data_IF_210043544328
#
_entry.id   IF_210043544328
#
_cell.length_a   1.000
_cell.length_b   1.000
_cell.length_c   1.000
_cell.angle_alpha   90.00
_cell.angle_beta   90.00
_cell.angle_gamma   90.00
#
_symmetry.space_group_name_H-M   'P 1'
#
loop_
_entity.id
_entity.type
_entity.pdbx_description
1 polymer ?
#
# COMPACT_ATOMS: atom_id res chain seq x y z
N UNK A 1 -20.19 -38.93 6.75
CA UNK A 1 -19.14 -37.98 5.90
C UNK A 1 -19.38 -36.35 5.73
N UNK A 2 -20.36 -35.77 5.07
CA UNK A 2 -21.00 -34.83 4.82
C UNK A 2 -20.93 -33.57 6.55
N UNK A 3 -20.62 -34.41 7.53
CA UNK A 3 -21.29 -33.48 8.89
C UNK A 3 -20.00 -32.85 8.89
N UNK A 4 -18.85 -33.75 8.70
CA UNK A 4 -16.90 -32.82 8.59
C UNK A 4 -16.85 -31.90 7.84
N UNK A 5 -17.46 -31.95 6.73
CA UNK A 5 -16.71 -31.01 5.59
C UNK A 5 -17.62 -29.77 5.68
N UNK A 6 -19.03 -29.85 6.22
CA UNK A 6 -19.70 -28.47 6.85
C UNK A 6 -18.51 -27.51 8.05
N UNK A 7 -18.16 -28.41 9.00
CA UNK A 7 -17.34 -27.96 10.18
C UNK A 7 -15.92 -27.25 9.36
N UNK A 8 -15.43 -28.46 8.70
CA UNK A 8 -13.93 -27.40 8.14
C UNK A 8 -13.91 -26.41 6.88
N UNK A 9 -15.63 -26.27 6.45
CA UNK A 9 -15.83 -25.09 5.88
C UNK A 9 -16.23 -23.68 6.23
N UNK A 10 -16.33 -23.98 7.91
CA UNK A 10 -17.02 -23.10 9.22
C UNK A 10 -15.53 -22.43 10.02
N UNK A 11 -14.42 -23.98 9.84
CA UNK A 11 -13.42 -23.31 10.52
C UNK A 11 -12.54 -22.57 9.63
N UNK A 12 -12.35 -22.77 8.02
CA UNK A 12 -11.68 -22.18 7.13
C UNK A 12 -12.55 -20.50 6.57
N UNK A 13 -13.60 -20.54 7.00
CA UNK A 13 -14.06 -19.24 6.90
C UNK A 13 -13.42 -18.01 8.37
N UNK A 14 -13.17 -18.55 9.26
CA UNK A 14 -12.62 -17.89 10.73
C UNK A 14 -11.10 -17.72 10.30
N UNK A 15 -10.22 -18.36 9.35
CA UNK A 15 -8.89 -17.49 9.51
C UNK A 15 -8.87 -16.81 8.07
N UNK A 16 -9.97 -16.45 7.36
CA UNK A 16 -9.85 -15.62 6.51
C UNK A 16 -9.93 -13.59 6.59
N UNK A 17 -10.17 -13.56 8.06
CA UNK A 17 -10.56 -12.17 8.78
C UNK A 17 -8.84 -11.76 9.48
N UNK A 18 -7.49 -12.26 9.21
CA UNK A 18 -6.77 -11.54 9.71
C UNK A 18 -6.24 -10.98 9.26
N UNK A 19 -6.47 -9.72 8.64
CA UNK A 19 -5.66 -8.54 7.70
C UNK A 19 -5.09 -8.06 8.82
N UNK A 20 -3.40 -7.97 8.50
CA UNK A 20 -2.63 -7.61 8.99
C UNK A 20 -2.32 -5.75 8.57
N UNK A 21 -2.16 -4.61 9.71
CA UNK A 21 -2.69 -3.62 9.41
C UNK A 21 -1.02 -3.56 9.98
N UNK A 22 0.16 -3.64 8.12
CA UNK A 22 1.60 -3.03 8.46
C UNK A 22 1.57 -2.03 7.73
N UNK A 23 2.81 -1.90 7.42
CA UNK A 23 3.46 -0.14 6.97
C UNK A 23 3.17 0.17 5.30
N UNK A 24 3.08 -1.25 4.98
CA UNK A 24 2.20 -1.64 3.75
C UNK A 24 0.58 -1.15 3.51
N UNK A 25 -0.15 -1.41 4.58
CA UNK A 25 -1.57 -1.11 4.70
C UNK A 25 -2.18 0.19 4.57
N UNK A 26 -0.86 1.17 5.37
CA UNK A 26 -1.33 2.40 5.44
C UNK A 26 -0.92 3.30 5.09
N UNK A 27 -0.02 2.94 4.19
CA UNK A 27 0.68 3.35 2.88
C UNK A 27 -0.43 3.79 1.88
N UNK A 28 -0.97 2.76 0.88
CA UNK A 28 -1.95 2.42 0.49
C UNK A 28 -3.70 2.66 0.87
N UNK A 29 -3.27 2.56 2.11
CA UNK A 29 -4.84 3.42 3.11
C UNK A 29 -4.83 4.61 3.78
N UNK A 30 -4.29 5.66 3.19
CA UNK A 30 -4.21 7.37 3.39
C UNK A 30 -5.70 7.53 4.34
N UNK A 31 -6.42 7.86 4.60
CA UNK A 31 -7.92 7.72 5.63
C UNK A 31 -7.70 6.71 7.09
N UNK A 32 -7.07 5.67 6.47
CA UNK A 32 -6.62 4.67 7.72
C UNK A 32 -5.92 4.86 8.51
N UNK A 33 -4.64 5.75 7.74
CA UNK A 33 -3.37 6.18 8.61
C UNK A 33 -3.80 7.65 9.19
N UNK A 34 -4.99 8.23 8.22
CA UNK A 34 -4.93 9.37 9.26
C UNK A 34 -6.10 9.37 10.66
N UNK A 35 -6.85 8.11 10.55
CA UNK A 35 -7.46 7.48 11.96
C UNK A 35 -6.80 6.81 12.68
N UNK A 36 -5.26 6.12 12.29
CA UNK A 36 -4.15 5.85 13.50
C UNK A 36 -3.97 6.96 14.23
N UNK A 37 -3.32 8.18 13.31
CA UNK A 37 -2.51 8.98 13.53
C UNK A 37 -3.55 9.78 15.16
N UNK A 38 -4.50 10.31 14.73
CA UNK A 38 -5.50 10.70 15.79
C UNK A 38 -5.85 10.13 16.83
N UNK A 39 -5.28 8.61 16.95
CA UNK A 39 -5.41 7.95 18.28
C UNK A 39 -4.17 7.59 19.17
N UNK A 40 -2.63 8.03 18.42
CA UNK A 40 -1.85 8.21 19.13
C UNK A 40 -1.69 9.58 19.98
N UNK A 41 -0.92 9.06 21.00
CA UNK A 41 -0.57 8.05 21.43
C UNK A 41 -1.09 7.13 22.39
N UNK A 42 -2.25 7.62 22.60
CA UNK A 42 -3.32 6.78 23.26
C UNK A 42 -3.84 5.62 22.93
N UNK A 43 -3.81 5.00 21.46
CA UNK A 43 -4.40 3.84 21.22
C UNK A 43 -3.41 3.36 19.75
N UNK A 44 -2.73 2.40 19.97
CA UNK A 44 -1.38 2.17 18.23
C UNK A 44 -1.70 0.88 17.93
N UNK A 45 -1.65 0.69 17.13
CA UNK A 45 -1.88 -1.03 16.14
C UNK A 45 -0.80 -1.84 17.00
N UNK A 46 -0.75 -3.18 16.30
CA UNK A 46 -0.02 -4.23 17.11
C UNK A 46 1.37 -4.26 15.99
N UNK A 47 1.11 -3.61 15.16
CA UNK A 47 2.43 -4.02 14.36
C UNK A 47 3.32 -2.72 14.22
N UNK A 48 2.66 -1.57 14.33
CA UNK A 48 3.58 -0.23 14.43
C UNK A 48 3.08 0.80 15.24
N UNK A 49 4.41 1.77 16.25
CA UNK A 49 4.32 2.49 16.80
C UNK A 49 4.02 3.65 16.16
N UNK A 50 3.46 4.72 17.17
CA UNK A 50 3.00 6.01 16.63
C UNK A 50 4.47 6.72 15.90
N UNK A 51 5.46 6.39 15.87
CA UNK A 51 6.49 7.31 15.41
C UNK A 51 7.02 6.56 13.98
N UNK A 52 6.57 5.31 13.66
CA UNK A 52 6.70 4.62 12.26
C UNK A 52 5.09 5.07 11.96
N UNK A 53 4.16 5.61 12.39
CA UNK A 53 3.31 5.91 11.67
C UNK A 53 3.10 7.86 11.40
N UNK A 54 3.75 7.82 12.31
CA UNK A 54 4.30 9.53 11.68
C UNK A 54 4.97 9.77 11.00
N UNK A 55 5.58 8.57 10.87
CA UNK A 55 6.83 8.47 9.56
C UNK A 55 5.81 8.53 8.00
N UNK A 56 4.78 7.83 8.03
CA UNK A 56 4.47 7.42 6.97
C UNK A 56 3.55 8.45 6.87
N UNK A 57 2.79 9.08 7.78
CA UNK A 57 2.07 10.10 8.00
C UNK A 57 2.90 11.64 7.45
N UNK A 58 3.81 11.79 7.69
CA UNK A 58 4.82 12.55 6.90
C UNK A 58 5.02 12.28 5.74
N UNK A 59 5.21 11.49 5.29
CA UNK A 59 5.86 10.52 3.71
C UNK A 59 4.58 10.92 2.43
N UNK A 60 3.43 10.86 3.57
CA UNK A 60 1.86 11.10 2.88
C UNK A 60 1.74 12.29 2.55
N UNK A 61 1.83 13.53 3.47
CA UNK A 61 1.96 14.79 3.68
C UNK A 61 2.56 15.40 2.81
N UNK A 62 3.80 15.19 2.49
CA UNK A 62 4.95 15.41 1.62
C UNK A 62 4.49 15.47 0.26
N UNK A 63 3.83 14.16 -0.15
CA UNK A 63 3.57 13.79 -1.74
C UNK A 63 1.97 14.32 -1.90
N UNK A 64 1.03 14.98 -1.02
CA UNK A 64 -0.02 15.24 -1.25
C UNK A 64 0.59 16.75 -1.04
N UNK A 65 1.14 16.97 -0.58
CA UNK A 65 1.98 18.47 -0.99
C UNK A 65 2.32 19.10 -2.57
N UNK A 66 3.12 17.60 -2.63
CA UNK A 66 3.62 17.34 -4.32
C UNK A 66 2.55 17.63 -5.07
N UNK A 67 1.25 16.81 -5.30
CA UNK A 67 0.46 16.90 -6.09
C UNK A 67 -0.36 18.08 -6.10
N UNK A 68 -0.61 18.48 -5.02
CA UNK A 68 -1.28 20.25 -5.23
C UNK A 68 -0.43 20.96 -5.80
N UNK A 69 0.73 21.31 -5.65
CA UNK A 69 2.12 22.29 -6.15
C UNK A 69 1.97 21.93 -7.39
N UNK A 70 2.34 20.50 -8.34
CA UNK A 70 2.52 20.44 -9.13
C UNK A 70 1.57 19.46 -9.39
N UNK A 71 0.11 19.50 -9.66
CA UNK A 71 -0.52 17.69 -10.53
C UNK A 71 0.33 17.40 -12.12
N UNK A 72 1.03 18.01 -12.44
CA UNK A 72 1.76 17.52 -13.95
C UNK A 72 3.01 16.80 -13.56
N UNK A 73 3.87 17.19 -12.64
CA UNK A 73 4.97 16.55 -12.42
C UNK A 73 4.38 15.63 -11.29
N UNK A 74 4.08 15.49 -10.66
CA UNK A 74 3.32 14.07 -9.93
C UNK A 74 2.71 13.08 -10.78
N UNK A 75 1.78 13.09 -11.85
CA UNK A 75 1.30 12.88 -13.05
C UNK A 75 2.25 11.85 -13.94
N UNK A 76 3.55 12.94 -14.13
CA UNK A 76 4.86 12.30 -15.24
C UNK A 76 5.57 11.03 -14.15
N UNK A 77 5.67 11.46 -12.72
CA UNK A 77 6.39 10.45 -11.93
C UNK A 77 5.55 9.21 -11.67
N UNK A 78 4.16 9.09 -11.85
CA UNK A 78 3.04 7.95 -11.83
C UNK A 78 3.76 7.55 -13.27
N UNK A 79 3.50 8.09 -14.72
CA UNK A 79 4.04 7.55 -16.27
C UNK A 79 4.83 6.72 -16.04
N UNK A 80 6.24 7.39 -15.17
CA UNK A 80 7.26 6.91 -15.53
C UNK A 80 7.26 5.71 -14.45
N UNK A 81 7.13 5.72 -13.12
CA UNK A 81 7.16 4.42 -12.39
C UNK A 81 6.23 3.35 -13.39
N UNK A 82 5.52 3.76 -13.89
CA UNK A 82 4.56 2.68 -15.04
C UNK A 82 5.29 2.15 -15.94
N UNK A 83 6.19 2.95 -16.62
CA UNK A 83 7.10 2.68 -17.73
C UNK A 83 8.10 1.69 -17.21
N UNK A 84 8.99 2.10 -15.98
CA UNK A 84 9.47 1.28 -15.46
C UNK A 84 9.24 -0.13 -15.40
N UNK A 85 8.08 -0.35 -14.16
CA UNK A 85 7.25 -1.23 -14.08
C UNK A 85 7.08 -2.17 -15.61
N UNK A 86 6.89 -1.90 -16.17
CA UNK A 86 6.41 -2.75 -17.59
C UNK A 86 7.50 -3.82 -18.06
N UNK A 87 9.13 -2.16 -18.16
CA UNK A 87 10.32 -2.85 -18.22
C UNK A 87 10.80 -3.91 -17.90
N UNK A 88 10.89 -3.66 -16.34
CA UNK A 88 11.16 -5.21 -15.46
C UNK A 88 10.37 -6.28 -15.92
N UNK A 89 9.15 -5.95 -15.80
CA UNK A 89 8.03 -7.56 -16.37
C UNK A 89 8.36 -8.23 -17.11
N UNK A 90 8.60 -7.36 -17.93
CA UNK A 90 9.03 -7.80 -19.58
C UNK A 90 10.26 -8.89 -19.57
N UNK A 91 11.51 -7.74 -18.43
CA UNK A 91 12.71 -8.65 -18.24
C UNK A 91 12.82 -9.79 -17.65
N UNK A 92 12.01 -9.74 -16.64
CA UNK A 92 11.53 -11.12 -15.81
C UNK A 92 11.16 -12.36 -16.32
N UNK A 93 10.22 -11.88 -17.33
CA UNK A 93 9.11 -12.88 -18.57
C UNK A 93 10.47 -13.33 -19.03
N UNK A 94 11.54 -12.70 -19.81
CA UNK A 94 12.29 -13.15 -20.65
C UNK A 94 13.34 -13.66 -19.97
N UNK A 95 14.32 -13.80 -18.64
CA UNK A 95 15.03 -14.18 -18.18
C UNK A 95 14.98 -14.63 -16.92
N UNK A 96 14.81 -16.04 -16.84
CA UNK A 96 14.83 -17.07 -15.21
C UNK A 96 15.26 -16.39 -14.20
N UNK A 97 14.76 -15.87 -13.40
CA UNK A 97 15.06 -15.35 -12.11
C UNK A 97 16.49 -14.08 -11.59
N UNK A 98 16.46 -13.26 -12.11
CA UNK A 98 17.21 -12.09 -11.22
C UNK A 98 16.42 -11.54 -9.45
N UNK A 99 16.82 -12.13 -9.05
CA UNK A 99 16.29 -11.93 -7.98
C UNK A 99 16.19 -10.52 -6.93
N UNK A 100 17.43 -9.34 -7.83
CA UNK A 100 17.28 -8.16 -7.48
C UNK A 100 16.90 -7.33 -8.43
N UNK A 101 16.09 -7.86 -9.88
CA UNK A 101 14.79 -7.28 -10.28
C UNK A 101 13.95 -7.46 -9.48
N UNK A 102 13.63 -8.49 -9.05
CA UNK A 102 12.09 -8.90 -8.66
C UNK A 102 12.22 -7.74 -7.49
N UNK A 103 13.08 -7.66 -6.81
CA UNK A 103 13.07 -7.20 -5.39
C UNK A 103 12.96 -5.46 -5.98
N UNK A 104 13.48 -4.99 -6.75
CA UNK A 104 13.55 -3.89 -7.27
C UNK A 104 12.30 -3.25 -7.95
N UNK A 105 11.04 -4.55 -8.17
CA UNK A 105 9.96 -4.24 -9.19
C UNK A 105 8.99 -4.23 -8.13
N UNK A 106 9.23 -4.75 -6.96
CA UNK A 106 8.47 -5.35 -5.73
C UNK A 106 8.42 -3.33 -5.45
N UNK A 107 9.62 -2.81 -5.35
CA UNK A 107 9.72 -1.76 -3.97
C UNK A 107 8.73 -0.62 -5.94
N UNK A 108 9.45 -0.69 -6.57
CA UNK A 108 8.81 0.38 -7.80
C UNK A 108 7.02 -0.12 -7.90
N UNK A 109 6.23 -0.85 -7.74
CA UNK A 109 5.20 -1.42 -7.39
C UNK A 109 4.46 -0.82 -5.90
N UNK A 110 5.32 -0.84 -4.50
CA UNK A 110 4.95 -0.37 -3.63
C UNK A 110 4.93 1.02 -4.20
N UNK A 111 6.12 2.00 -4.38
CA UNK A 111 6.04 3.17 -4.92
C UNK A 111 4.66 3.39 -5.75
N UNK A 112 4.20 3.01 -6.68
CA UNK A 112 3.61 3.61 -7.18
C UNK A 112 1.96 3.42 -7.10
N UNK A 113 1.78 2.70 -5.45
CA UNK A 113 0.86 2.24 -5.32
C UNK A 113 0.33 3.46 -3.90
N UNK A 114 1.75 3.90 -3.57
CA UNK A 114 1.53 5.10 -2.85
C UNK A 114 1.32 6.47 -3.25
N UNK A 115 1.90 6.74 -4.50
CA UNK A 115 1.51 7.87 -5.50
C UNK A 115 0.02 7.80 -5.87
N UNK A 116 -0.81 6.61 -6.11
CA UNK A 116 -1.77 6.48 -6.62
C UNK A 116 -2.82 6.27 -5.44
N UNK A 117 -2.69 6.39 -4.07
CA UNK A 117 -3.39 6.26 -3.04
C UNK A 117 -3.53 7.25 -2.67
N UNK A 118 -2.48 8.35 -2.54
CA UNK A 118 -2.35 9.74 -2.69
C UNK A 118 -3.16 10.73 -3.81
N UNK A 119 -3.66 10.38 -4.61
CA UNK A 119 -4.47 10.87 -5.38
C UNK A 119 -5.96 10.13 -5.48
N UNK A 120 -5.83 8.96 -5.01
CA UNK A 120 -6.95 8.59 -4.50
C UNK A 120 -7.78 9.18 -3.55
N UNK A 121 -6.85 9.77 -2.69
CA UNK A 121 -7.32 10.33 -1.17
C UNK A 121 -8.03 11.74 -1.71
N UNK A 122 -6.60 12.44 -2.36
CA UNK A 122 -7.67 14.12 -2.61
C UNK A 122 -8.55 14.29 -3.27
N UNK A 123 -8.68 13.33 -4.81
CA UNK A 123 -8.95 14.00 -5.92
C UNK A 123 -10.60 12.97 -6.21
N UNK A 124 -10.86 12.01 -4.67
CA UNK A 124 -11.93 10.86 -5.16
C UNK A 124 -13.00 11.73 -4.14
N UNK A 125 -14.19 11.97 -4.67
CA UNK A 125 -15.45 12.78 -3.04
C UNK A 125 -15.11 11.10 -2.46
N UNK A 126 -15.42 11.83 -1.30
CA UNK A 126 -15.82 10.60 -0.24
C UNK A 126 -17.23 10.51 -0.68
N UNK A 127 -17.55 9.40 -0.75
CA UNK A 127 -18.59 8.61 -1.17
C UNK A 127 -19.77 8.48 0.21
#
# INVERSE_FOLDING_TARGET
MNKYLVIILIALGLVSCQFKKDEQYYRSHPSELQKALKLCPNKQPDELNCQQLEEIGRRMNNLAYQLQRSPQEFGNKILDLQQVIAKQQMEIAKKNTNTELQDSLEKNQEELAYYLAVVKWLESPES
#
